data_IF_415767353382
#
_entry.id   IF_415767353382
#
_cell.length_a   1.000
_cell.length_b   1.000
_cell.length_c   1.000
_cell.angle_alpha   90.00
_cell.angle_beta   90.00
_cell.angle_gamma   90.00
#
_symmetry.space_group_name_H-M   'P 1'
#
loop_
_entity.id
_entity.type
_entity.pdbx_description
1 polymer ?
#
# COMPACT_ATOMS: atom_id res chain seq x y z
N UNK A 1 -8.07 13.96 -2.15
CA UNK A 1 -6.72 14.94 -2.10
C UNK A 1 -6.38 15.13 -3.68
N UNK A 2 -5.84 16.49 -3.91
CA UNK A 2 -5.09 17.63 -4.93
C UNK A 2 -3.71 17.75 -4.92
N UNK A 3 -2.61 16.95 -5.95
CA UNK A 3 -1.16 17.21 -5.92
C UNK A 3 -1.06 17.88 -7.32
N UNK A 4 -0.03 18.80 -7.27
CA UNK A 4 0.33 19.23 -8.38
C UNK A 4 1.46 18.28 -8.54
N UNK A 5 2.03 18.03 -9.87
CA UNK A 5 3.14 18.07 -10.20
C UNK A 5 3.74 18.12 -11.52
N UNK A 6 4.92 18.58 -12.01
CA UNK A 6 5.43 18.70 -13.11
C UNK A 6 5.76 17.63 -14.06
N UNK A 7 5.54 17.79 -15.86
CA UNK A 7 5.08 16.62 -16.06
C UNK A 7 6.23 17.66 -17.44
N UNK A 8 7.36 16.86 -18.31
CA UNK A 8 7.31 17.40 -19.49
C UNK A 8 6.55 17.50 -20.45
N UNK A 9 6.39 18.65 -21.38
CA UNK A 9 5.07 18.93 -22.26
C UNK A 9 5.04 16.94 -23.06
N UNK A 10 6.07 16.43 -23.37
CA UNK A 10 5.96 15.26 -24.42
C UNK A 10 5.57 14.08 -23.88
N UNK A 11 5.69 13.83 -22.56
CA UNK A 11 5.04 12.97 -21.78
C UNK A 11 3.40 13.28 -21.39
N UNK A 12 3.05 14.35 -21.13
CA UNK A 12 1.46 15.09 -21.12
C UNK A 12 0.67 14.95 -22.59
N UNK A 13 1.43 15.05 -23.51
CA UNK A 13 0.79 14.60 -24.90
C UNK A 13 0.58 13.28 -25.08
N UNK A 14 1.77 12.48 -24.64
CA UNK A 14 1.52 11.18 -24.88
C UNK A 14 -0.07 10.62 -23.93
N UNK A 15 0.15 10.75 -22.61
CA UNK A 15 -0.77 10.67 -21.98
C UNK A 15 -1.98 10.88 -22.17
N UNK A 16 -2.05 12.50 -22.71
CA UNK A 16 -3.56 13.18 -23.33
C UNK A 16 -3.87 12.25 -24.73
N UNK A 17 -3.36 11.83 -25.67
CA UNK A 17 -3.90 11.13 -26.91
C UNK A 17 -4.02 9.76 -25.93
N UNK A 18 -3.43 8.98 -25.29
CA UNK A 18 -3.75 7.85 -24.72
C UNK A 18 -5.08 7.76 -24.19
N UNK A 19 -5.14 9.01 -23.48
CA UNK A 19 -6.94 9.70 -22.52
C UNK A 19 -8.14 9.63 -23.65
N UNK A 20 -7.48 9.77 -24.85
CA UNK A 20 -8.71 10.46 -25.83
C UNK A 20 -8.81 9.13 -26.95
N UNK A 21 -7.57 8.04 -26.40
CA UNK A 21 -8.18 6.96 -27.41
C UNK A 21 -8.73 5.97 -26.58
N UNK A 22 -8.67 6.11 -24.81
CA UNK A 22 -9.76 5.18 -24.08
C UNK A 22 -10.59 5.97 -23.97
N UNK A 23 -10.95 6.62 -24.01
CA UNK A 23 -12.53 7.68 -23.89
C UNK A 23 -12.15 8.14 -22.40
N UNK A 24 -11.33 8.00 -22.05
CA UNK A 24 -11.39 8.52 -20.35
C UNK A 24 -10.62 10.57 -20.03
N UNK A 25 -10.90 10.35 -18.87
CA UNK A 25 -10.36 11.53 -18.31
C UNK A 25 -8.71 12.07 -17.91
N UNK A 26 -8.05 13.12 -18.26
CA UNK A 26 -6.70 12.82 -18.61
C UNK A 26 -6.22 12.94 -17.04
N UNK A 27 -7.25 12.86 -15.89
CA UNK A 27 -6.92 12.34 -14.53
C UNK A 27 -6.90 11.13 -14.45
N UNK A 28 -8.03 10.38 -15.26
CA UNK A 28 -7.82 8.91 -14.65
C UNK A 28 -6.90 8.24 -15.82
N UNK A 29 -6.46 8.90 -16.74
CA UNK A 29 -4.94 8.46 -17.42
C UNK A 29 -3.79 8.22 -16.25
N UNK A 30 -4.32 9.29 -15.68
CA UNK A 30 -2.75 9.70 -14.44
C UNK A 30 -2.84 8.96 -13.57
N UNK A 31 -4.06 8.24 -12.84
CA UNK A 31 -4.23 7.83 -11.79
C UNK A 31 -3.96 6.54 -12.13
N UNK A 32 -4.66 5.70 -13.57
CA UNK A 32 -3.68 4.53 -14.16
C UNK A 32 -2.47 4.47 -14.16
N UNK A 33 -1.65 5.15 -14.40
CA UNK A 33 -0.27 5.07 -14.14
C UNK A 33 0.65 5.30 -13.23
N UNK A 34 -0.42 6.17 -12.26
CA UNK A 34 0.25 6.05 -10.60
C UNK A 34 -0.01 4.21 -10.03
N UNK A 35 -1.25 4.19 -10.60
CA UNK A 35 -1.49 2.54 -9.98
C UNK A 35 -0.73 1.27 -10.83
N UNK A 36 -0.70 1.44 -12.09
CA UNK A 36 0.45 0.94 -12.51
C UNK A 36 1.94 0.91 -12.06
N UNK A 37 2.51 2.03 -11.94
CA UNK A 37 3.77 2.00 -10.97
C UNK A 37 4.11 1.54 -9.91
N UNK A 38 3.09 1.87 -9.14
CA UNK A 38 2.68 1.22 -7.44
C UNK A 38 2.82 -0.37 -7.72
N UNK A 39 2.02 -0.91 -8.40
CA UNK A 39 2.03 -2.65 -9.16
C UNK A 39 3.06 -2.70 -10.07
N UNK A 40 3.63 -2.60 -10.46
CA UNK A 40 5.21 -2.94 -11.11
C UNK A 40 6.33 -2.67 -9.54
N UNK A 41 6.19 -1.41 -8.82
CA UNK A 41 7.54 -1.07 -7.53
C UNK A 41 6.54 -1.03 -6.54
N UNK A 42 5.90 -2.07 -5.71
CA UNK A 42 5.40 -2.20 -4.64
C UNK A 42 6.15 -0.98 -3.40
N UNK A 43 5.58 0.19 -2.98
CA UNK A 43 6.02 0.78 -1.77
C UNK A 43 6.79 -0.31 -1.05
N UNK A 44 7.86 0.02 -0.33
CA UNK A 44 8.37 -0.44 0.74
C UNK A 44 7.31 -0.20 1.80
N UNK A 45 7.09 -1.91 2.62
CA UNK A 45 6.01 -2.18 3.44
C UNK A 45 5.95 -1.30 4.53
N UNK A 46 5.30 -0.82 4.70
CA UNK A 46 5.45 0.34 6.00
C UNK A 46 4.73 -0.56 7.04
N UNK A 47 4.27 -1.53 7.24
CA UNK A 47 3.93 -2.42 7.97
C UNK A 47 4.05 -4.07 7.19
N UNK A 48 5.20 -4.67 7.33
CA UNK A 48 5.19 -6.15 7.68
C UNK A 48 3.70 -6.01 8.02
N UNK A 49 3.01 -7.35 7.73
CA UNK A 49 1.29 -7.51 8.08
C UNK A 49 1.69 -8.13 9.30
N UNK A 50 1.18 -7.12 10.42
CA UNK A 50 1.09 -7.50 11.82
C UNK A 50 -0.22 -8.31 11.95
N UNK A 51 -0.82 -8.38 11.15
CA UNK A 51 -2.00 -9.05 11.17
C UNK A 51 -1.19 -11.06 10.90
N UNK A 52 -1.17 -11.46 11.81
CA UNK A 52 -0.34 -13.08 11.61
C UNK A 52 0.94 -13.37 12.07
N UNK A 53 1.68 -12.45 12.86
CA UNK A 53 3.11 -12.18 13.44
C UNK A 53 2.51 -12.75 14.67
N UNK A 54 1.50 -12.98 14.89
CA UNK A 54 1.46 -14.06 16.16
C UNK A 54 0.70 -15.60 16.12
N UNK A 55 0.77 -15.72 14.62
CA UNK A 55 0.39 -17.15 14.48
C UNK A 55 1.45 -18.04 14.67
N UNK A 56 1.12 -18.69 15.80
CA UNK A 56 1.98 -19.74 15.82
C UNK A 56 3.04 -19.61 17.60
N UNK A 57 2.59 -18.65 18.13
CA UNK A 57 2.74 -18.26 19.46
C UNK A 57 1.69 -18.62 20.97
N UNK A 58 2.21 -19.25 21.81
CA UNK A 58 1.47 -19.68 23.12
C UNK A 58 0.64 -18.92 23.44
N UNK A 59 -1.27 -19.29 23.24
CA UNK A 59 -2.19 -18.08 23.66
C UNK A 59 -1.69 -17.49 24.79
N UNK A 60 -2.08 -15.86 24.78
CA UNK A 60 -2.32 -15.05 25.51
C UNK A 60 -2.20 -14.96 27.44
N UNK A 61 -2.91 -15.98 27.57
CA UNK A 61 -3.47 -16.31 28.62
C UNK A 61 -2.51 -17.19 29.35
N UNK A 62 -2.20 -18.42 28.86
CA UNK A 62 -1.03 -19.48 29.34
C UNK A 62 0.08 -18.88 29.42
N UNK A 63 0.68 -17.90 28.43
CA UNK A 63 2.11 -17.10 28.19
C UNK A 63 1.89 -16.17 30.15
N UNK A 64 1.07 -15.23 30.00
CA UNK A 64 0.49 -15.06 31.28
C UNK A 64 0.59 -15.50 32.29
N UNK A 65 -0.23 -16.50 32.43
CA UNK A 65 -0.15 -17.93 33.20
C UNK A 65 1.23 -17.82 34.00
N UNK A 66 1.93 -18.33 32.78
CA UNK A 66 3.57 -18.87 33.09
C UNK A 66 4.40 -17.72 33.44
N UNK A 67 4.10 -16.76 33.48
CA UNK A 67 5.11 -15.44 33.34
C UNK A 67 4.95 -14.92 35.06
N UNK A 68 3.20 -15.54 35.99
CA UNK A 68 2.78 -15.49 36.82
C UNK A 68 2.96 -16.13 37.73
N UNK A 69 3.42 -17.12 37.57
CA UNK A 69 3.55 -18.59 37.88
C UNK A 69 4.36 -18.50 39.53
N UNK A 70 5.30 -17.63 39.47
CA UNK A 70 5.76 -17.03 40.75
C UNK A 70 4.86 -16.21 41.67
N UNK A 71 3.54 -15.73 41.44
CA UNK A 71 2.70 -15.13 42.19
C UNK A 71 1.75 -15.91 43.26
N UNK A 72 2.31 -17.30 43.91
CA UNK A 72 0.97 -17.74 44.05
C UNK A 72 -0.34 -17.24 44.67
N UNK A 73 -1.52 -17.66 44.06
CA UNK A 73 -2.77 -17.15 44.44
C UNK A 73 -3.47 -16.60 45.87
#
# INVERSE_FOLDING_TARGET
MRTVVDLPDEELQAIKALAKREKISQAEAIRRAVRAYLHARPAPDKESPAFGLWEGREEGIQYQDTLRDEWTR
#
